data_IF_434763991294
#
_entry.id   IF_434763991294
#
_cell.length_a   1.000
_cell.length_b   1.000
_cell.length_c   1.000
_cell.angle_alpha   90.00
_cell.angle_beta   90.00
_cell.angle_gamma   90.00
#
_symmetry.space_group_name_H-M   'P 1'
#
loop_
_entity.id
_entity.type
_entity.pdbx_description
1 polymer ?
#
# COMPACT_ATOMS: atom_id res chain seq x y z
N UNK A 1 5.98 4.36 -3.12
CA UNK A 1 5.94 3.02 -3.32
C UNK A 1 5.12 2.40 -3.81
N UNK A 2 5.65 1.48 -5.24
CA UNK A 2 3.90 1.07 -6.27
C UNK A 2 4.01 -0.22 -5.76
N UNK A 3 2.40 -0.59 -5.32
CA UNK A 3 2.13 -2.83 -5.18
C UNK A 3 1.05 -2.63 -6.44
N UNK A 4 0.93 -3.91 -6.55
CA UNK A 4 -0.10 -4.03 -7.54
C UNK A 4 -1.35 -4.52 -6.45
N UNK A 5 -2.45 -4.69 -7.21
CA UNK A 5 -3.17 -4.99 -6.26
C UNK A 5 -3.84 -6.57 -6.72
N UNK A 6 -4.37 -7.42 -5.13
CA UNK A 6 -4.55 -8.65 -6.09
C UNK A 6 -5.81 -8.83 -6.53
N UNK A 7 -6.10 -9.62 -7.14
CA UNK A 7 -7.90 -10.60 -7.56
C UNK A 7 -8.64 -9.91 -6.78
N UNK A 8 -8.34 -10.01 -5.55
CA UNK A 8 -9.17 -9.90 -4.39
C UNK A 8 -9.53 -8.13 -3.89
N UNK A 9 -8.87 -7.70 -4.68
CA UNK A 9 -8.80 -5.88 -4.11
C UNK A 9 -7.93 -5.70 -2.94
N UNK A 10 -7.05 -6.62 -3.00
CA UNK A 10 -5.90 -6.30 -1.68
C UNK A 10 -4.86 -6.01 -2.23
N UNK A 11 -4.10 -4.91 -1.09
CA UNK A 11 -2.80 -4.77 -1.12
C UNK A 11 -1.55 -5.01 0.16
N UNK A 12 -0.48 -5.50 -0.24
CA UNK A 12 -0.09 -6.05 1.34
C UNK A 12 1.35 -5.02 1.61
N UNK A 13 0.92 -4.32 2.45
CA UNK A 13 2.26 -3.29 2.73
C UNK A 13 2.22 -3.42 4.34
N UNK A 14 4.15 -3.50 4.13
CA UNK A 14 4.44 -3.95 6.00
C UNK A 14 3.53 -4.72 6.48
N UNK A 15 3.82 -5.91 5.82
CA UNK A 15 2.98 -6.90 6.28
C UNK A 15 1.62 -7.47 6.53
N UNK A 16 1.10 -5.74 6.69
CA UNK A 16 -0.74 -5.33 6.99
C UNK A 16 -1.51 -5.35 5.04
N UNK A 17 -2.40 -6.36 5.36
CA UNK A 17 -3.33 -6.01 4.74
C UNK A 17 -4.19 -5.28 4.57
N UNK A 18 -3.97 -4.19 3.53
CA UNK A 18 -5.23 -3.27 3.24
C UNK A 18 -5.95 -3.63 2.08
N UNK A 19 -7.25 -3.39 2.25
CA UNK A 19 -8.36 -3.49 1.14
C UNK A 19 -8.32 -2.05 0.05
N UNK A 20 -8.12 -2.10 -1.01
CA UNK A 20 -7.90 -1.78 -2.02
C UNK A 20 -9.48 -1.04 -2.81
N UNK A 21 -10.20 -2.10 -2.88
CA UNK A 21 -11.30 -2.19 -3.60
C UNK A 21 -10.91 -3.48 -4.62
N UNK A 22 -12.26 -4.35 -4.88
CA UNK A 22 -12.26 -5.36 -5.85
C UNK A 22 -12.29 -4.39 -7.33
N UNK A 23 -12.49 -3.63 -7.52
CA UNK A 23 -12.75 -3.07 -8.96
C UNK A 23 -11.05 -2.10 -9.63
N UNK A 24 -10.20 -2.37 -8.36
CA UNK A 24 -8.96 -2.24 -8.35
C UNK A 24 -8.40 -3.28 -8.82
N UNK A 25 -8.65 -4.35 -8.66
CA UNK A 25 -7.82 -5.71 -8.92
C UNK A 25 -7.05 -5.45 -10.23
N UNK A 26 -5.93 -5.84 -10.49
CA UNK A 26 -4.54 -5.93 -11.01
C UNK A 26 -4.13 -4.89 -11.30
N UNK A 27 -4.64 -3.59 -11.09
CA UNK A 27 -3.85 -2.19 -10.97
C UNK A 27 -2.74 -1.86 -10.24
N UNK A 28 -2.19 -1.34 -10.32
CA UNK A 28 -0.57 -0.64 -9.57
C UNK A 28 -1.40 0.24 -9.07
N UNK A 29 -0.95 0.83 -7.76
CA UNK A 29 -1.21 1.97 -6.93
C UNK A 29 -0.26 2.10 -6.81
N UNK A 30 0.16 3.64 -6.44
CA UNK A 30 0.82 4.07 -5.52
C UNK A 30 0.81 4.36 -3.88
N UNK A 31 1.49 3.88 -3.24
CA UNK A 31 1.58 4.07 -1.45
C UNK A 31 2.44 4.75 -0.83
N UNK A 32 2.21 5.98 -0.35
CA UNK A 32 2.80 7.25 0.65
C UNK A 32 2.52 6.89 1.96
N UNK A 33 3.60 6.98 2.55
CA UNK A 33 3.44 7.34 4.24
C UNK A 33 3.66 8.59 4.38
N UNK A 34 2.70 9.43 5.03
CA UNK A 34 3.36 10.70 5.32
C UNK A 34 3.90 10.66 7.11
N UNK A 35 5.17 11.05 6.81
CA UNK A 35 6.20 10.81 8.23
C UNK A 35 6.25 11.60 9.17
N UNK A 36 5.05 11.25 10.24
CA UNK A 36 4.91 11.80 11.67
C UNK A 36 3.60 10.43 12.03
N UNK A 37 2.51 10.52 11.17
CA UNK A 37 1.50 9.73 11.35
C UNK A 37 0.71 8.61 11.61
N UNK A 38 1.94 7.94 10.52
CA UNK A 38 2.19 6.19 10.42
C UNK A 38 0.94 6.08 9.33
N UNK A 39 0.14 6.71 8.82
CA UNK A 39 -0.73 6.50 7.98
C UNK A 39 -0.55 6.03 6.02
N UNK A 40 -0.61 5.17 6.00
CA UNK A 40 -0.33 4.44 4.73
C UNK A 40 -1.73 5.08 3.56
N UNK A 41 -1.35 6.35 2.40
CA UNK A 41 -2.40 6.80 1.68
C UNK A 41 -2.04 6.17 0.42
N UNK A 42 -2.79 5.55 -0.17
CA UNK A 42 -2.78 4.87 -1.02
C UNK A 42 -4.15 5.54 -2.39
N UNK A 43 -2.71 5.90 -3.29
CA UNK A 43 -3.13 6.53 -4.50
C UNK A 43 -3.05 6.01 -6.21
N UNK A 44 -3.73 6.14 -6.92
CA UNK A 44 -3.72 5.65 -8.33
C UNK A 44 -3.95 7.09 -9.22
N UNK A 45 -3.33 7.12 -10.14
CA UNK A 45 -3.10 8.42 -11.24
C UNK A 45 -3.38 9.74 -10.47
N UNK A 46 -2.69 9.94 -9.70
CA UNK A 46 -2.90 11.28 -8.31
C UNK A 46 -3.98 11.27 -7.24
N UNK A 47 -4.94 10.74 -7.56
CA UNK A 47 -6.63 10.45 -6.63
C UNK A 47 -6.05 9.54 -5.74
N UNK A 48 -5.94 10.12 -4.48
CA UNK A 48 -6.38 9.15 -3.43
C UNK A 48 -7.87 8.43 -3.05
N UNK A 49 -7.35 7.02 -2.79
CA UNK A 49 -8.41 6.23 -3.05
C UNK A 49 -9.10 5.88 -1.17
N UNK A 50 -7.50 4.97 -1.04
CA UNK A 50 -7.71 4.88 0.78
C UNK A 50 -6.88 5.19 1.44
N UNK A 51 -6.93 5.21 2.90
CA UNK A 51 -6.32 5.94 3.74
C UNK A 51 -6.70 5.11 4.67
N UNK A 52 -5.02 4.46 5.25
CA UNK A 52 -5.35 3.22 6.49
C UNK A 52 -4.10 3.21 7.06
N UNK A 53 -4.23 3.60 8.77
CA UNK A 53 -3.49 3.59 9.71
C UNK A 53 -2.91 2.21 9.85
N UNK A 54 -1.43 2.83 10.31
CA UNK A 54 -0.32 2.04 9.86
C UNK A 54 -0.77 0.95 11.53
N UNK A 55 -0.75 0.16 11.54
CA UNK A 55 -0.68 -1.04 12.95
C UNK A 55 0.43 -1.42 12.77
N UNK A 56 1.42 -1.40 12.36
CA UNK A 56 2.80 -1.83 12.75
C UNK A 56 3.72 -0.69 12.18
N UNK A 57 5.01 -0.13 13.19
CA UNK A 57 5.74 0.67 12.97
C UNK A 57 7.07 -0.16 12.56
N UNK A 58 7.06 -1.40 13.01
CA UNK A 58 8.82 -2.25 12.90
C UNK A 58 9.13 -2.08 11.18
N UNK A 59 10.61 -1.90 10.74
CA UNK A 59 11.01 -1.74 10.21
C UNK A 59 10.66 -3.04 9.26
N UNK A 60 10.10 -2.82 7.97
CA UNK A 60 10.32 -3.66 7.08
C UNK A 60 11.87 -4.14 6.67
N UNK A 61 12.12 -5.12 7.36
CA UNK A 61 13.85 -5.59 6.61
C UNK A 61 13.82 -6.60 5.22
N UNK A 62 13.00 -6.06 5.05
CA UNK A 62 13.09 -7.07 3.45
C UNK A 62 12.76 -5.97 2.16
N UNK A 63 13.69 -5.55 1.93
CA UNK A 63 14.20 -4.63 0.50
C UNK A 63 14.72 -5.38 -0.30
N UNK A 64 13.68 -6.53 -1.25
CA UNK A 64 14.38 -7.38 -2.02
C UNK A 64 15.13 -6.28 -3.33
N UNK A 65 16.64 -5.58 -3.19
CA UNK A 65 16.93 -5.18 -3.81
C UNK A 65 17.13 -6.42 -5.58
N UNK A 66 16.94 -5.38 -6.87
CA UNK A 66 16.57 -6.20 -7.77
C UNK A 66 18.52 -6.24 -8.24
N UNK A 67 18.81 -7.13 -8.51
CA UNK A 67 20.30 -7.27 -8.74
C UNK A 67 20.65 -6.95 -10.66
#
# INVERSE_FOLDING_TARGET
MQHRVSSSGQVVIADQKIQAGIGLAGATVTVTIEGTDGTFRISLADQIISEVAQTTTKPIARFRGAA
#
